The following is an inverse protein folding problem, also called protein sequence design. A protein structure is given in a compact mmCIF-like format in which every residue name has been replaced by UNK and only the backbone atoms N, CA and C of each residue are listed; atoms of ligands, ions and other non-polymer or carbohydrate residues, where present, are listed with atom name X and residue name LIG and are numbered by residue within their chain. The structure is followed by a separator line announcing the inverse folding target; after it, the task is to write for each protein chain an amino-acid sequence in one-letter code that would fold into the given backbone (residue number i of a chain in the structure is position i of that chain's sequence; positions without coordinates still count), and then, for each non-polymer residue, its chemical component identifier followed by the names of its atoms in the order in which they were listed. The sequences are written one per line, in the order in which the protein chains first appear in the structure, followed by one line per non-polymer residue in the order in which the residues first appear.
data_IF_878333573890
#
_entry.id   IF_878333573890
#
_cell.length_a   1.000
_cell.length_b   1.000
_cell.length_c   1.000
_cell.angle_alpha   90.00
_cell.angle_beta   90.00
_cell.angle_gamma   90.00
#
_symmetry.space_group_name_H-M   'P 1'
#
loop_
_entity.id
_entity.type
_entity.pdbx_description
1 polymer ?
#
# COMPACT_ATOMS: atom_id res chain seq x y z
N UNK A 1 -22.00 -17.21 -3.55
CA UNK A 1 -21.84 -16.26 -3.65
C UNK A 1 -20.04 -16.69 -3.60
N UNK A 2 -19.29 -17.14 -5.13
CA UNK A 2 -18.04 -17.56 -4.56
C UNK A 2 -16.84 -16.96 -4.31
N UNK A 3 -15.53 -17.40 -3.65
CA UNK A 3 -13.98 -16.82 -3.50
C UNK A 3 -13.88 -15.63 -4.24
N UNK A 4 -13.64 -14.46 -3.64
CA UNK A 4 -13.43 -13.07 -4.12
C UNK A 4 -12.10 -12.77 -4.10
N UNK A 5 -11.42 -12.20 -5.09
CA UNK A 5 -9.81 -11.98 -5.21
C UNK A 5 -10.10 -10.23 -5.02
N UNK A 6 -8.60 -10.18 -4.24
CA UNK A 6 -8.16 -8.21 -4.62
C UNK A 6 -7.60 -8.07 -5.91
N UNK A 7 -8.41 -7.51 -6.38
CA UNK A 7 -7.64 -6.76 -7.39
C UNK A 7 -6.98 -5.49 -7.89
N UNK A 8 -6.93 -4.57 -6.44
CA UNK A 8 -6.45 -3.43 -6.17
C UNK A 8 -6.42 -2.68 -5.25
N UNK A 9 -5.35 -2.35 -4.42
CA UNK A 9 -5.24 -1.61 -3.12
C UNK A 9 -5.08 -0.18 -3.29
N UNK A 10 -6.10 0.64 -2.28
CA UNK A 10 -5.52 2.27 -2.92
C UNK A 10 -5.63 2.91 -1.20
N UNK A 11 -4.42 3.06 -0.79
CA UNK A 11 -4.12 3.64 0.75
C UNK A 11 -4.47 5.15 -0.07
N UNK A 12 -5.77 5.56 0.51
CA UNK A 12 -6.04 7.38 0.56
C UNK A 12 -6.42 7.84 1.79
N UNK A 13 -6.89 9.16 1.69
CA UNK A 13 -7.71 9.30 2.95
C UNK A 13 -6.86 11.33 3.29
N UNK A 14 -6.30 10.69 4.28
CA UNK A 14 -5.40 11.72 5.25
C UNK A 14 -4.18 12.10 4.62
N UNK A 15 -3.47 11.55 5.34
CA UNK A 15 -1.81 11.65 4.65
C UNK A 15 -0.88 10.46 4.66
N UNK A 16 -1.61 9.27 3.80
CA UNK A 16 -0.87 8.13 3.82
C UNK A 16 0.69 8.12 3.93
N UNK A 17 1.16 9.05 2.98
CA UNK A 17 2.86 9.30 2.95
C UNK A 17 3.65 10.05 4.34
N UNK A 18 2.49 10.09 5.51
CA UNK A 18 3.41 10.52 6.66
C UNK A 18 3.28 9.38 7.92
N UNK A 19 2.74 7.78 7.13
CA UNK A 19 2.95 6.55 7.65
C UNK A 19 4.06 6.34 7.34
N UNK A 20 4.81 5.07 8.64
CA UNK A 20 5.70 4.75 8.39
C UNK A 20 5.95 3.92 7.48
N UNK A 21 6.85 3.08 6.48
CA UNK A 21 6.74 1.67 6.18
C UNK A 21 6.34 0.75 6.49
N UNK A 22 6.85 0.87 7.69
CA UNK A 22 6.35 -0.86 8.33
C UNK A 22 4.35 -0.66 8.69
N UNK A 23 4.02 0.44 8.88
CA UNK A 23 2.71 0.61 9.34
C UNK A 23 2.10 0.27 7.94
N UNK A 24 2.59 0.23 6.70
CA UNK A 24 1.59 0.50 5.52
C UNK A 24 2.33 -1.08 5.51
N UNK A 25 3.06 -1.91 5.30
CA UNK A 25 3.62 -3.08 5.44
C UNK A 25 2.54 -3.84 6.09
N UNK A 26 2.09 -3.69 7.56
CA UNK A 26 1.66 -4.17 8.23
C UNK A 26 -0.10 -4.36 8.38
N UNK A 27 -0.56 -3.10 7.14
CA UNK A 27 -2.26 -2.95 6.48
C UNK A 27 -1.81 -3.98 5.27
N UNK A 28 -1.07 -4.03 4.93
CA UNK A 28 -0.83 -5.06 3.49
C UNK A 28 -0.46 -6.46 4.13
N UNK A 29 -0.05 -6.53 4.91
CA UNK A 29 -0.19 -7.76 5.35
C UNK A 29 -1.62 -8.60 5.96
N UNK A 30 -2.13 -7.57 6.77
CA UNK A 30 -3.76 -7.27 6.98
C UNK A 30 -4.45 -7.72 6.26
N UNK A 31 -4.60 -7.31 5.35
CA UNK A 31 -5.45 -6.97 3.46
C UNK A 31 -4.93 -8.76 3.27
N UNK A 32 -3.78 -9.21 3.16
CA UNK A 32 -3.21 -10.92 2.48
C UNK A 32 -3.94 -11.85 3.69
N UNK A 33 -3.89 -11.94 4.80
CA UNK A 33 -4.81 -12.22 6.29
C UNK A 33 -6.26 -12.74 5.95
N UNK A 34 -6.48 -11.69 5.20
CA UNK A 34 -8.18 -11.67 5.18
C UNK A 34 -8.89 -12.01 3.84
N UNK A 35 -7.80 -11.95 2.40
CA UNK A 35 -8.32 -12.10 1.42
C UNK A 35 -7.31 -12.05 0.76
N UNK A 36 -7.47 -13.64 -0.67
CA UNK A 36 -6.59 -13.61 -1.75
C UNK A 36 -6.38 -12.18 -2.30
N UNK A 37 -4.83 -12.35 -2.71
CA UNK A 37 -4.07 -11.22 -2.75
C UNK A 37 -3.23 -11.39 -3.92
N UNK A 38 -3.87 -11.84 -5.12
CA UNK A 38 -3.10 -11.94 -6.02
C UNK A 38 -1.45 -11.50 -6.27
N UNK A 39 -0.01 -11.74 -6.77
CA UNK A 39 1.03 -10.76 -7.13
C UNK A 39 0.46 -9.92 -8.10
N UNK A 40 1.17 -8.83 -8.68
CA UNK A 40 1.14 -8.15 -9.66
C UNK A 40 0.10 -6.70 -9.49
N UNK A 41 -0.82 -7.08 -8.63
CA UNK A 41 -1.83 -6.38 -8.48
C UNK A 41 -1.37 -4.79 -8.07
N UNK A 42 -2.05 -3.82 -8.62
CA UNK A 42 -2.02 -2.14 -8.07
C UNK A 42 -2.33 -2.32 -6.95
N UNK A 43 -1.10 -1.76 -6.10
CA UNK A 43 -0.70 -0.66 -4.80
C UNK A 43 -0.61 0.04 -4.72
N UNK A 44 -1.98 1.12 -4.16
CA UNK A 44 -1.52 2.56 -4.78
C UNK A 44 -0.74 3.18 -3.29
N UNK A 45 -0.53 4.23 -2.50
CA UNK A 45 -0.46 5.13 -1.86
C UNK A 45 -0.33 6.41 -2.24
N UNK A 46 -1.56 6.87 -1.58
CA UNK A 46 -1.63 8.55 -1.96
C UNK A 46 -0.80 9.36 -1.21
N UNK A 47 0.35 10.46 -1.89
CA UNK A 47 1.65 10.78 -0.98
C UNK A 47 1.36 12.40 -2.16
N UNK A 48 2.05 13.10 -1.32
CA UNK A 48 1.69 14.88 -1.16
C UNK A 48 3.37 15.19 -2.28
N UNK A 49 3.82 16.02 -2.82
CA UNK A 49 5.10 16.04 -4.01
C UNK A 49 5.59 16.74 -2.51
N UNK A 50 6.19 16.66 -1.32
CA UNK A 50 7.50 17.10 -0.48
C UNK A 50 8.01 15.64 -0.37
N UNK A 51 9.61 16.71 0.11
CA UNK A 51 10.58 16.14 0.28
C UNK A 51 11.11 14.95 1.10
N UNK A 52 9.76 15.53 2.40
CA UNK A 52 9.61 14.19 3.44
C UNK A 52 9.11 12.88 3.22
N UNK A 53 8.22 13.48 2.40
CA UNK A 53 7.75 11.72 1.79
C UNK A 53 8.44 11.29 0.76
N UNK A 54 9.15 11.65 -0.10
CA UNK A 54 10.10 11.17 -0.90
C UNK A 54 11.33 10.36 -0.39
N UNK A 55 12.12 10.62 0.77
CA UNK A 55 12.74 10.00 1.36
C UNK A 55 12.19 8.35 1.43
N UNK A 56 10.69 8.34 2.02
CA UNK A 56 10.00 6.98 2.20
C UNK A 56 9.49 6.16 1.00
N UNK A 57 9.58 6.84 -0.07
CA UNK A 57 9.25 6.14 -1.07
C UNK A 57 9.87 4.72 -1.50
N UNK A 58 10.80 4.25 -1.00
CA UNK A 58 12.03 3.20 -1.47
C UNK A 58 11.34 2.40 -0.43
N UNK A 59 11.11 2.67 1.20
CA UNK A 59 10.02 1.70 2.02
C UNK A 59 8.71 1.37 1.59
N UNK A 60 8.21 2.32 1.16
CA UNK A 60 6.82 1.52 0.71
C UNK A 60 6.74 1.22 -0.77
N UNK A 61 8.03 1.12 -0.99
CA UNK A 61 7.97 0.09 -2.48
C UNK A 61 8.19 -1.39 -2.14
N UNK A 62 9.40 -1.29 -0.83
CA UNK A 62 9.72 -2.54 -0.16
C UNK A 62 8.60 -3.35 0.78
N UNK A 63 7.80 -2.39 1.04
CA UNK A 63 6.12 -3.25 1.50
C UNK A 63 5.08 -3.18 0.31
N UNK A 64 5.42 -3.19 -0.67
CA UNK A 64 4.61 -3.78 -1.67
C UNK A 64 3.69 -2.74 -2.13
N UNK A 65 3.81 -1.39 -1.86
CA UNK A 65 3.01 -0.37 -3.31
C UNK A 65 4.36 0.22 -4.37
N UNK A 66 3.26 -0.05 -5.19
CA UNK A 66 3.92 0.09 -6.50
C UNK A 66 3.40 1.41 -7.66
N UNK A 67 2.49 1.83 -7.00
CA UNK A 67 2.15 3.29 -7.83
C UNK A 67 2.09 4.43 -6.15
N UNK A 68 2.17 5.35 -6.50
CA UNK A 68 2.42 6.53 -5.63
C UNK A 68 1.57 7.84 -6.56
#
# INVERSE_FOLDING_TARGET
TGPREVTSIFLGGGTPSLMKPETVGAVLEAVARNWTVPEGIEVTLEANPSSVEAERFRGYRAAGVNRV
#
